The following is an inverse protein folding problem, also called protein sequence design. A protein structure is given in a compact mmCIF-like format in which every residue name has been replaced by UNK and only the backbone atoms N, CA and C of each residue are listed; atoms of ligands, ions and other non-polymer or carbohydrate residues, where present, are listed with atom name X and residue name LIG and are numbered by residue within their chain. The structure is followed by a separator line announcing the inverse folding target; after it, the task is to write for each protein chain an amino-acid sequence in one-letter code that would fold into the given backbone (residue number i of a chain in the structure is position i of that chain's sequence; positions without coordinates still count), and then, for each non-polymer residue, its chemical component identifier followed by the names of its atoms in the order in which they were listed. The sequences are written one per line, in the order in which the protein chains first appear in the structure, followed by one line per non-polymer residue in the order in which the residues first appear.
data_IF_027746208370
#
_entry.id   IF_027746208370
#
_cell.length_a   1.000
_cell.length_b   1.000
_cell.length_c   1.000
_cell.angle_alpha   90.00
_cell.angle_beta   90.00
_cell.angle_gamma   90.00
#
_symmetry.space_group_name_H-M   'P 1'
#
loop_
_entity.id
_entity.type
_entity.pdbx_description
1 polymer ?
#
# COMPACT_ATOMS: atom_id res chain seq x y z
N UNK A 1 13.22 21.48 -2.40
CA UNK A 1 13.29 21.05 -1.10
C UNK A 1 12.47 19.95 -0.97
N UNK A 2 13.04 18.56 -1.71
CA UNK A 2 12.26 17.06 -1.95
C UNK A 2 12.92 16.26 -1.42
N UNK A 3 14.12 16.04 -0.86
CA UNK A 3 15.12 14.82 -0.45
C UNK A 3 15.14 14.86 1.08
N UNK A 4 14.59 15.20 2.21
CA UNK A 4 14.73 14.97 3.40
C UNK A 4 13.45 14.02 4.09
N UNK A 5 12.53 13.85 3.38
CA UNK A 5 11.34 12.90 3.69
C UNK A 5 11.60 11.34 3.30
N UNK A 6 12.08 11.18 1.71
CA UNK A 6 12.38 9.68 1.58
C UNK A 6 13.24 9.53 2.13
N UNK A 7 14.09 9.59 2.94
CA UNK A 7 15.53 9.06 3.51
C UNK A 7 14.54 7.74 4.50
N UNK A 8 13.46 8.92 5.56
CA UNK A 8 12.98 7.69 6.35
C UNK A 8 12.19 6.35 6.04
N UNK A 9 11.65 6.88 4.60
CA UNK A 9 10.91 5.49 4.47
C UNK A 9 11.76 4.47 3.20
N UNK A 10 13.00 4.99 3.06
CA UNK A 10 14.11 4.07 2.49
C UNK A 10 13.97 3.35 3.19
N UNK A 11 14.75 3.84 4.64
CA UNK A 11 15.53 2.77 5.34
C UNK A 11 14.08 1.93 6.15
N UNK A 12 13.26 2.34 6.60
CA UNK A 12 11.55 1.09 6.61
C UNK A 12 11.82 0.32 5.51
N UNK A 13 11.71 0.56 4.31
CA UNK A 13 11.88 -0.44 3.54
C UNK A 13 12.85 -1.57 3.37
N UNK A 14 14.18 -0.70 3.80
CA UNK A 14 15.47 -1.40 4.18
C UNK A 14 15.43 -2.50 4.98
N UNK A 15 14.92 -2.37 6.23
CA UNK A 15 14.52 -2.53 7.33
C UNK A 15 13.17 -4.40 7.33
N UNK A 16 12.17 -3.94 6.63
CA UNK A 16 11.23 -4.72 6.00
C UNK A 16 12.05 -5.88 5.48
N UNK A 17 12.60 -5.28 3.96
CA UNK A 17 13.35 -6.35 3.52
C UNK A 17 14.87 -6.87 4.18
N UNK A 18 15.17 -6.37 5.14
CA UNK A 18 16.21 -7.22 6.01
C UNK A 18 15.39 -8.18 6.65
N UNK A 19 14.31 -7.88 7.45
CA UNK A 19 13.60 -8.77 8.64
C UNK A 19 12.89 -9.78 8.20
N UNK A 20 12.54 -9.75 6.90
CA UNK A 20 11.37 -11.02 5.63
C UNK A 20 12.14 -11.79 5.10
N UNK A 21 13.41 -11.32 4.73
CA UNK A 21 14.33 -11.57 3.20
C UNK A 21 16.07 -12.21 4.24
N UNK A 22 16.38 -12.05 5.34
CA UNK A 22 17.38 -12.12 6.39
C UNK A 22 18.15 -13.31 5.77
N UNK A 23 17.68 -14.73 5.53
CA UNK A 23 17.83 -16.18 5.57
C UNK A 23 18.48 -15.83 3.93
N UNK A 24 17.32 -15.21 3.21
CA UNK A 24 17.63 -15.46 1.37
C UNK A 24 19.02 -14.50 1.52
N UNK A 25 19.26 -13.27 2.08
CA UNK A 25 20.24 -12.38 1.77
C UNK A 25 21.65 -12.83 2.52
N UNK A 26 21.49 -13.63 3.39
CA UNK A 26 22.10 -14.21 3.78
C UNK A 26 23.23 -15.13 2.75
N UNK A 27 22.40 -16.06 2.43
CA UNK A 27 22.65 -16.66 1.22
C UNK A 27 23.27 -16.18 -0.09
N UNK A 28 22.68 -15.10 -0.70
CA UNK A 28 23.50 -14.13 -1.50
C UNK A 28 24.63 -13.46 -0.94
N UNK A 29 24.95 -13.39 0.40
CA UNK A 29 25.82 -12.14 0.51
C UNK A 29 27.50 -13.84 1.12
N UNK A 30 26.72 -14.86 1.39
CA UNK A 30 27.56 -16.11 1.51
C UNK A 30 28.40 -16.76 0.38
N UNK A 31 27.86 -16.03 -0.73
CA UNK A 31 28.84 -17.16 -1.98
C UNK A 31 27.63 -17.62 -2.57
N UNK A 32 26.90 -17.94 -2.38
CA UNK A 32 25.64 -18.74 -3.24
C UNK A 32 25.78 -18.63 -4.84
N UNK A 33 25.88 -18.76 -6.07
CA UNK A 33 26.62 -18.68 -7.42
C UNK A 33 24.74 -18.14 -7.67
N UNK A 34 24.61 -17.10 -7.67
CA UNK A 34 23.46 -16.19 -8.25
C UNK A 34 23.91 -15.27 -9.66
N UNK A 35 24.19 -16.43 -10.72
CA UNK A 35 23.76 -16.10 -12.17
C UNK A 35 22.78 -15.02 -12.30
N UNK A 36 21.66 -14.92 -11.71
CA UNK A 36 20.91 -14.51 -11.90
C UNK A 36 20.14 -13.40 -10.38
N UNK A 37 19.83 -12.12 -10.59
CA UNK A 37 18.98 -11.82 -9.46
C UNK A 37 17.58 -12.65 -9.31
N UNK A 38 17.53 -13.48 -8.12
CA UNK A 38 16.61 -14.12 -7.71
C UNK A 38 15.69 -13.38 -6.86
N UNK A 39 14.25 -13.31 -7.59
CA UNK A 39 13.19 -13.17 -6.30
C UNK A 39 12.98 -13.51 -5.23
N UNK A 40 13.00 -12.94 -4.12
CA UNK A 40 12.80 -13.83 -3.01
C UNK A 40 11.95 -15.01 -3.12
N UNK A 41 11.73 -16.23 -2.21
CA UNK A 41 10.55 -17.17 -2.22
C UNK A 41 9.33 -16.66 -2.15
N UNK A 42 8.18 -16.87 -3.13
CA UNK A 42 6.91 -16.66 -3.30
C UNK A 42 6.62 -16.03 -1.70
N UNK A 43 6.22 -16.73 -0.58
CA UNK A 43 5.92 -16.06 0.80
C UNK A 43 6.32 -15.07 1.38
N UNK A 44 7.96 -15.38 1.05
CA UNK A 44 8.18 -13.93 1.56
C UNK A 44 8.18 -12.59 0.69
N UNK A 45 8.16 -13.14 -0.45
CA UNK A 45 7.98 -11.50 -1.23
C UNK A 45 6.63 -11.28 -0.73
N UNK A 46 5.27 -11.84 -0.55
CA UNK A 46 3.90 -11.78 -0.22
C UNK A 46 4.17 -10.75 1.27
N UNK A 47 5.10 -11.54 2.37
CA UNK A 47 5.35 -10.80 3.66
C UNK A 47 6.16 -9.85 3.46
N UNK A 48 7.10 -9.18 2.51
CA UNK A 48 7.96 -8.07 2.44
C UNK A 48 6.25 -7.27 1.66
N UNK A 49 5.90 -7.03 1.00
CA UNK A 49 4.53 -6.53 -0.03
C UNK A 49 3.71 -5.93 1.16
N UNK A 50 3.20 -6.80 2.08
CA UNK A 50 2.63 -6.41 3.33
C UNK A 50 3.09 -6.05 4.34
N UNK A 51 4.32 -6.16 4.73
CA UNK A 51 4.66 -5.23 5.59
C UNK A 51 5.21 -3.90 5.47
N UNK A 52 5.71 -3.81 3.66
CA UNK A 52 5.58 -2.41 3.19
C UNK A 52 4.19 -1.41 3.21
N UNK A 53 3.31 -2.21 2.93
CA UNK A 53 1.97 -1.72 2.94
C UNK A 53 1.13 -1.41 1.67
N UNK A 54 -0.03 -0.25 1.86
CA UNK A 54 -1.21 -0.63 1.12
C UNK A 54 -0.65 -0.60 -0.87
N UNK A 55 0.22 0.64 -0.67
CA UNK A 55 1.09 0.61 -2.34
C UNK A 55 1.53 -0.64 -2.41
N UNK A 56 2.24 -1.67 -2.31
CA UNK A 56 2.93 -2.51 -2.18
C UNK A 56 1.89 -3.66 -2.31
N UNK A 57 1.07 -3.34 -1.56
CA UNK A 57 -0.17 -4.91 -1.32
C UNK A 57 -0.59 -4.82 -2.87
N UNK A 58 -1.20 -3.72 -3.58
CA UNK A 58 -1.94 -3.39 -4.76
C UNK A 58 -0.96 -3.41 -6.17
N UNK A 59 0.19 -3.26 -5.85
CA UNK A 59 1.41 -3.75 -6.37
C UNK A 59 1.52 -4.86 -6.32
N UNK A 60 1.45 -5.98 -5.32
CA UNK A 60 1.32 -7.42 -5.58
C UNK A 60 0.36 -8.24 -6.36
N UNK A 61 -0.56 -7.50 -5.99
CA UNK A 61 -2.25 -7.83 -6.64
C UNK A 61 -1.99 -7.70 -8.11
N UNK A 62 -1.53 -6.88 -8.37
CA UNK A 62 -1.36 -6.36 -10.15
C UNK A 62 -0.17 -6.89 -10.69
N UNK A 63 0.84 -7.54 -9.96
CA UNK A 63 1.75 -8.30 -10.27
C UNK A 63 1.06 -10.16 -10.29
N UNK A 64 -0.14 -10.28 -9.69
CA UNK A 64 -0.63 -11.73 -9.19
C UNK A 64 -1.67 -12.04 -10.84
N UNK A 65 -1.72 -10.79 -11.39
CA UNK A 65 -2.45 -11.21 -12.86
C UNK A 65 -1.44 -10.81 -14.15
N UNK A 66 -0.55 -11.16 -13.82
CA UNK A 66 0.72 -11.06 -14.68
C UNK A 66 1.65 -12.42 -15.01
N UNK A 67 0.85 -13.25 -15.65
CA UNK A 67 1.68 -14.70 -15.70
C UNK A 67 2.95 -14.79 -16.44
N UNK A 68 2.87 -13.62 -17.63
CA UNK A 68 3.60 -12.89 -18.33
C UNK A 68 5.65 -12.93 -17.29
N UNK A 69 4.83 -12.01 -16.43
CA UNK A 69 6.21 -11.77 -15.71
C UNK A 69 6.56 -12.48 -14.20
N UNK A 70 5.47 -13.20 -13.85
CA UNK A 70 5.90 -13.99 -12.33
C UNK A 70 5.74 -15.80 -12.67
N UNK A 71 6.28 -16.63 -12.25
CA UNK A 71 5.81 -18.05 -12.56
C UNK A 71 4.87 -18.61 -11.41
N UNK A 72 3.94 -19.15 -11.87
CA UNK A 72 2.34 -19.62 -11.05
C UNK A 72 2.97 -19.96 -9.44
N UNK A 73 4.12 -20.49 -9.11
CA UNK A 73 4.21 -20.50 -7.68
C UNK A 73 3.79 -18.73 -7.05
N UNK A 74 4.51 -18.00 -7.41
CA UNK A 74 4.22 -16.56 -7.03
C UNK A 74 2.70 -16.19 -7.39
N UNK A 75 2.02 -16.45 -8.20
CA UNK A 75 0.60 -15.64 -8.90
C UNK A 75 0.17 -16.13 -7.92
N UNK A 76 0.30 -17.55 -7.48
CA UNK A 76 -0.86 -17.78 -6.37
C UNK A 76 -0.51 -18.13 -5.02
N UNK A 77 0.66 -17.38 -4.96
CA UNK A 77 1.28 -16.72 -3.29
C UNK A 77 0.16 -15.29 -3.59
N UNK A 78 0.70 -14.36 -4.37
CA UNK A 78 0.75 -13.08 -4.28
C UNK A 78 -0.86 -13.32 -4.79
N UNK A 79 -1.88 -13.65 -5.28
CA UNK A 79 -3.66 -14.03 -5.25
C UNK A 79 -4.36 -13.82 -4.04
N UNK A 80 -3.25 -13.95 -3.22
CA UNK A 80 -4.18 -14.28 -1.45
C UNK A 80 -3.76 -13.31 -0.71
N UNK A 81 -3.10 -12.32 -1.73
CA UNK A 81 -2.86 -10.64 -1.19
C UNK A 81 -4.40 -10.10 -0.73
N UNK A 82 -4.64 -9.43 0.16
CA UNK A 82 -6.26 -9.05 0.95
C UNK A 82 -6.37 -7.62 1.22
N UNK A 83 -7.35 -6.61 0.57
CA UNK A 83 -7.11 -4.85 1.21
C UNK A 83 -7.52 -5.25 2.13
N UNK A 84 -8.32 -6.33 2.92
CA UNK A 84 -9.01 -6.42 3.91
C UNK A 84 -7.64 -5.61 5.53
N UNK A 85 -7.96 -4.47 5.40
CA UNK A 85 -7.48 -3.76 6.98
C UNK A 85 -8.22 -3.48 7.85
N UNK A 86 -8.18 -3.48 9.35
CA UNK A 86 -8.43 -3.71 9.81
C UNK A 86 -8.99 -1.64 10.04
N UNK A 87 -10.48 -1.39 10.55
CA UNK A 87 -11.30 -0.09 10.04
C UNK A 87 -10.24 1.04 11.39
N UNK A 88 -10.03 2.00 10.77
CA UNK A 88 -9.59 3.11 11.64
C UNK A 88 -10.86 4.00 11.90
N UNK A 89 -10.72 4.02 13.60
CA UNK A 89 -11.46 4.70 14.30
C UNK A 89 -12.85 5.98 13.73
N UNK A 90 -13.88 6.03 14.34
CA UNK A 90 -14.36 6.48 14.41
C UNK A 90 -14.69 8.38 14.26
N UNK A 91 -13.83 8.29 15.65
CA UNK A 91 -13.19 9.71 16.33
C UNK A 91 -12.56 10.42 15.25
N UNK A 92 -11.22 9.34 14.48
CA UNK A 92 -10.16 9.88 13.61
C UNK A 92 -10.93 9.86 12.08
N UNK A 93 -11.79 9.08 11.71
CA UNK A 93 -13.11 9.80 10.84
C UNK A 93 -13.76 10.67 10.52
N UNK A 94 -14.39 10.94 11.75
CA UNK A 94 -15.33 11.93 12.09
C UNK A 94 -14.31 13.47 11.85
N UNK A 95 -13.12 13.22 12.44
CA UNK A 95 -12.18 14.67 12.41
C UNK A 95 -11.67 15.18 10.59
N UNK A 96 -11.91 14.05 10.45
CA UNK A 96 -11.30 14.03 9.05
C UNK A 96 -12.37 14.50 8.15
N UNK A 97 -13.20 14.07 8.35
CA UNK A 97 -14.74 14.99 7.64
C UNK A 97 -15.39 15.66 8.23
N UNK A 98 -14.82 16.54 9.58
CA UNK A 98 -15.16 17.97 10.12
C UNK A 98 -14.05 18.45 9.38
N UNK A 99 -13.01 18.66 8.85
CA UNK A 99 -11.60 19.20 8.47
C UNK A 99 -11.95 19.55 7.10
N UNK A 100 -12.39 18.74 6.43
CA UNK A 100 -12.78 18.87 4.62
C UNK A 100 -14.49 19.34 4.35
N UNK A 101 -15.26 19.38 4.77
CA UNK A 101 -16.52 19.99 5.06
C UNK A 101 -16.21 21.44 5.26
N UNK A 102 -17.16 22.23 4.29
CA UNK A 102 -17.33 23.41 4.47
C UNK A 102 -18.69 23.74 5.48
N UNK A 103 -19.51 23.12 6.08
CA UNK A 103 -20.82 23.41 6.72
C UNK A 103 -20.82 21.91 7.52
N UNK A 104 -20.90 22.74 8.90
CA UNK A 104 -21.19 21.68 9.87
C UNK A 104 -21.63 20.12 9.76
N UNK A 105 -20.72 19.37 10.32
CA UNK A 105 -21.32 17.85 9.66
C UNK A 105 -23.06 17.26 10.09
N UNK A 106 -23.39 18.16 11.31
CA UNK A 106 -24.84 18.11 11.49
C UNK A 106 -26.05 18.31 10.74
N UNK A 107 -25.19 19.95 10.04
CA UNK A 107 -25.99 20.98 8.47
C UNK A 107 -25.88 19.82 7.63
N UNK A 108 -25.19 18.69 7.32
CA UNK A 108 -24.74 17.71 6.05
C UNK A 108 -25.57 16.72 5.87
N UNK A 109 -25.58 15.95 7.22
CA UNK A 109 -25.87 14.90 7.49
C UNK A 109 -27.12 14.71 8.72
N UNK A 110 -27.92 13.84 8.41
CA UNK A 110 -29.23 13.43 9.53
C UNK A 110 -28.62 12.91 10.05
N UNK A 111 -28.00 11.71 9.73
CA UNK A 111 -27.32 10.15 10.44
C UNK A 111 -26.01 10.20 9.28
N UNK A 112 -24.83 9.53 9.93
CA UNK A 112 -23.92 8.64 10.08
C UNK A 112 -23.64 7.41 10.73
N UNK A 113 -23.26 5.83 9.64
CA UNK A 113 -23.25 4.81 10.69
C UNK A 113 -21.37 5.15 10.70
N UNK A 114 -21.04 4.64 12.22
CA UNK A 114 -20.13 4.62 12.80
C UNK A 114 -19.23 3.54 12.65
N UNK A 115 -19.63 2.57 12.07
CA UNK A 115 -19.11 1.32 11.40
C UNK A 115 -19.09 1.63 10.14
N UNK A 116 -18.03 1.58 9.24
CA UNK A 116 -17.56 0.99 8.22
C UNK A 116 -18.70 -0.44 7.32
N UNK A 117 -18.86 0.16 6.01
CA UNK A 117 -19.87 -1.19 5.73
C UNK A 117 -18.71 -1.29 4.20
N UNK A 118 -17.05 -0.61 4.27
CA UNK A 118 -16.34 -1.19 3.73
C UNK A 118 -14.76 -0.64 4.20
N UNK A 119 -13.65 -1.38 4.19
CA UNK A 119 -12.25 -0.65 4.82
C UNK A 119 -11.08 -1.07 4.14
N UNK A 120 -10.61 -0.62 3.01
CA UNK A 120 -9.75 -0.67 2.46
C UNK A 120 -7.98 -0.68 2.98
N UNK A 121 -7.10 -0.68 2.19
CA UNK A 121 -5.74 0.01 2.35
C UNK A 121 -5.74 1.00 2.53
N UNK A 122 -6.48 1.99 1.58
CA UNK A 122 -6.27 3.47 1.58
C UNK A 122 -6.88 4.85 1.79
N UNK A 123 -8.53 3.51 1.89
CA UNK A 123 -9.88 4.50 2.08
C UNK A 123 -10.69 3.33 3.48
N UNK A 124 -11.86 4.01 3.57
CA UNK A 124 -12.96 3.27 4.26
C UNK A 124 -14.00 3.75 3.73
N UNK A 125 -15.42 3.16 3.71
CA UNK A 125 -16.37 3.87 3.48
C UNK A 125 -18.09 3.56 4.09
N UNK A 126 -18.96 4.48 4.54
CA UNK A 126 -19.39 4.53 5.41
C UNK A 126 -20.70 5.17 5.08
N UNK A 127 -21.63 4.33 5.63
CA UNK A 127 -23.04 4.88 5.02
C UNK A 127 -23.73 6.01 5.98
N UNK A 128 -24.56 7.13 5.14
CA UNK A 128 -24.44 8.40 5.57
C UNK A 128 -26.00 8.88 5.31
N UNK A 129 -27.22 9.57 5.57
CA UNK A 129 -27.77 10.19 5.12
C UNK A 129 -28.04 11.63 5.20
N UNK A 130 -28.40 12.22 4.25
CA UNK A 130 -28.21 13.54 3.64
C UNK A 130 -29.52 14.18 4.90
N UNK A 131 -29.83 15.66 4.70
CA UNK A 131 -30.84 16.07 5.45
C UNK A 131 -31.97 15.97 4.42
N UNK A 132 -31.52 16.12 3.27
CA UNK A 132 -32.85 16.01 2.63
C UNK A 132 -33.52 14.68 1.83
N UNK A 133 -32.94 13.76 3.28
CA UNK A 133 -32.96 12.10 3.10
C UNK A 133 -32.49 11.46 1.98
N UNK A 134 -31.57 11.85 1.35
CA UNK A 134 -30.75 10.82 0.71
C UNK A 134 -29.91 9.96 0.78
N UNK A 135 -29.88 8.54 0.71
CA UNK A 135 -28.67 8.15 1.25
C UNK A 135 -27.35 8.01 0.48
N UNK A 136 -25.86 7.79 1.12
CA UNK A 136 -25.17 8.37 0.69
C UNK A 136 -23.91 7.26 0.67
N UNK A 137 -22.67 7.33 0.01
CA UNK A 137 -21.58 6.55 0.97
C UNK A 137 -20.56 7.66 0.97
N UNK A 138 -19.80 8.03 2.17
CA UNK A 138 -18.41 8.56 2.63
C UNK A 138 -17.84 7.98 2.41
N UNK A 139 -16.52 7.98 1.20
CA UNK A 139 -15.45 6.92 1.19
C UNK A 139 -14.56 7.94 1.76
N UNK A 140 -13.80 8.11 2.94
CA UNK A 140 -12.87 8.69 3.72
C UNK A 140 -11.17 8.22 3.45
N UNK A 141 -10.55 8.75 3.31
CA UNK A 141 -9.14 8.06 3.07
C UNK A 141 -8.08 8.27 4.23
N UNK A 142 -7.53 7.14 4.33
CA UNK A 142 -6.92 6.87 5.92
C UNK A 142 -6.13 8.53 6.08
N UNK A 143 -5.76 8.08 7.35
CA UNK A 143 -5.18 9.73 7.90
C UNK A 143 -3.41 9.13 7.12
N UNK A 144 -2.87 10.17 6.81
CA UNK A 144 -1.42 10.21 6.51
C UNK A 144 -1.18 9.06 5.20
N UNK A 145 -2.30 8.80 4.46
CA UNK A 145 -1.24 7.77 3.30
C UNK A 145 -1.47 8.27 2.02
N UNK A 146 -1.99 9.87 2.09
CA UNK A 146 -1.30 10.55 0.41
C UNK A 146 0.15 11.02 0.46
N UNK A 147 0.46 11.26 2.02
CA UNK A 147 2.14 11.46 2.17
C UNK A 147 2.85 10.30 1.87
N UNK A 148 2.21 8.91 2.47
CA UNK A 148 2.43 7.32 2.12
C UNK A 148 3.07 6.88 0.61
N UNK A 149 1.92 7.49 -0.17
CA UNK A 149 1.54 7.11 -1.33
C UNK A 149 2.60 8.12 -2.22
N UNK A 150 2.66 9.29 -1.76
CA UNK A 150 3.31 10.23 -2.89
C UNK A 150 5.27 9.92 -2.64
N UNK A 151 5.84 9.29 -1.38
CA UNK A 151 6.86 8.65 -1.34
C UNK A 151 7.34 7.64 -1.58
N UNK A 152 6.43 6.56 -1.95
CA UNK A 152 6.59 5.46 -2.59
C UNK A 152 6.41 5.22 -3.75
N UNK A 153 5.88 6.02 -4.46
CA UNK A 153 5.75 6.19 -5.98
C UNK A 153 6.42 6.63 -6.66
N UNK A 154 7.65 7.84 -5.96
CA UNK A 154 8.40 8.38 -5.76
C UNK A 154 10.13 7.52 -5.65
N UNK A 155 9.65 6.32 -4.88
CA UNK A 155 10.89 5.22 -4.71
C UNK A 155 10.71 4.54 -6.07
N UNK A 156 9.53 3.86 -6.48
CA UNK A 156 9.72 2.77 -7.32
C UNK A 156 9.71 3.52 -8.28
N UNK A 157 9.42 4.59 -9.27
CA UNK A 157 10.44 5.34 -9.67
C UNK A 157 11.43 5.10 -10.06
N UNK A 158 12.36 5.96 -9.04
CA UNK A 158 13.45 6.02 -8.89
C UNK A 158 13.75 4.17 -9.48
N UNK A 159 13.60 2.89 -9.17
CA UNK A 159 13.58 2.24 -9.26
C UNK A 159 13.74 1.93 -10.58
N UNK A 160 12.99 2.30 -11.35
CA UNK A 160 12.52 1.86 -12.72
C UNK A 160 13.03 2.56 -13.84
N UNK A 161 13.49 3.70 -13.02
CA UNK A 161 14.53 4.89 -13.69
C UNK A 161 16.20 3.60 -14.06
N UNK A 162 16.23 2.95 -12.86
CA UNK A 162 17.76 2.49 -12.92
C UNK A 162 17.68 1.65 -13.58
N UNK A 163 16.73 0.53 -13.67
CA UNK A 163 16.02 -1.01 -14.30
C UNK A 163 16.24 -0.32 -15.90
N UNK A 164 15.43 0.95 -16.30
CA UNK A 164 16.01 1.64 -17.51
C UNK A 164 17.08 1.60 -17.85
N UNK A 165 18.21 2.19 -17.52
CA UNK A 165 19.17 2.67 -17.69
C UNK A 165 19.94 1.30 -17.91
N UNK A 166 20.06 0.44 -16.99
CA UNK A 166 21.20 -0.93 -16.96
C UNK A 166 20.43 -2.00 -18.10
N UNK A 167 19.50 -2.24 -18.28
CA UNK A 167 19.05 -3.40 -19.23
C UNK A 167 18.17 -3.04 -20.84
N UNK A 168 17.93 -1.77 -20.66
CA UNK A 168 16.75 -1.50 -22.18
C UNK A 168 17.65 -0.15 -22.28
N UNK A 169 18.84 0.20 -22.45
CA UNK A 169 19.79 1.29 -22.81
C UNK A 169 21.02 1.18 -23.65
N UNK A 170 20.71 -0.15 -24.33
CA UNK A 170 21.45 -0.34 -25.04
C UNK A 170 20.52 -0.81 -26.72
#
# INVERSE_FOLDING_TARGET
MFLTQTVPRQREIIEVVLRNGWDYMRTLLTGGKADQPQLPPPAVLKNILVDLGPVYVKLGQLLSTRPDLLSAAYIEELSTLQDEVPPVSWLEVEILIRKQLKTPLEETFTTINHSPVAAGSIAQTHRATLIDGQEVAIKVQRPGVDETIAQDITLIQGIADLVALTEFGQ
#
